data_IF_402124585792
#
_entry.id   IF_402124585792
#
_cell.length_a   1.000
_cell.length_b   1.000
_cell.length_c   1.000
_cell.angle_alpha   90.00
_cell.angle_beta   90.00
_cell.angle_gamma   90.00
#
_symmetry.space_group_name_H-M   'P 1'
#
loop_
_entity.id
_entity.type
_entity.pdbx_description
1 polymer ?
#
# COMPACT_ATOMS: atom_id res chain seq x y z
N UNK A 1 2.65 -9.13 37.96
CA UNK A 1 3.46 -9.63 36.38
C UNK A 1 3.07 -11.33 36.18
N UNK A 2 1.80 -11.67 35.32
CA UNK A 2 1.42 -13.03 35.49
C UNK A 2 2.63 -13.55 34.44
N UNK A 3 2.39 -15.00 35.38
CA UNK A 3 3.22 -16.15 35.06
C UNK A 3 3.52 -16.50 33.76
N UNK A 4 4.16 -16.51 32.95
CA UNK A 4 4.61 -17.06 31.24
C UNK A 4 5.53 -15.64 30.96
N UNK A 5 5.40 -14.42 31.26
CA UNK A 5 6.30 -13.34 30.76
C UNK A 5 7.87 -13.45 31.24
N UNK A 6 8.45 -13.53 30.17
CA UNK A 6 10.18 -13.57 30.11
C UNK A 6 10.32 -11.93 30.87
N UNK A 7 11.77 -12.02 31.57
CA UNK A 7 12.17 -11.14 32.06
C UNK A 7 12.36 -9.96 31.15
N UNK A 8 12.07 -8.94 31.23
CA UNK A 8 12.47 -7.79 30.18
C UNK A 8 13.40 -7.50 30.12
N UNK A 9 14.32 -7.56 30.63
CA UNK A 9 15.86 -7.52 30.40
C UNK A 9 16.63 -8.42 29.91
N UNK A 10 16.58 -9.95 29.92
CA UNK A 10 16.90 -10.81 29.02
C UNK A 10 15.88 -10.24 27.89
N UNK A 11 14.84 -10.14 28.07
CA UNK A 11 13.98 -10.16 26.10
C UNK A 11 15.05 -9.00 25.49
N UNK A 12 15.40 -7.83 26.17
CA UNK A 12 16.12 -6.81 26.13
C UNK A 12 17.86 -7.31 24.96
N UNK A 13 18.06 -8.25 25.85
CA UNK A 13 19.47 -8.58 25.43
C UNK A 13 19.19 -9.24 24.17
N UNK A 14 18.56 -10.48 24.21
CA UNK A 14 18.09 -10.93 22.81
C UNK A 14 17.82 -10.12 21.40
N UNK A 15 17.00 -9.43 22.06
CA UNK A 15 16.80 -8.24 20.58
C UNK A 15 17.92 -7.69 20.23
N UNK A 16 19.13 -7.69 21.03
CA UNK A 16 20.20 -6.02 21.14
C UNK A 16 20.90 -7.31 19.86
N UNK A 17 21.25 -8.95 20.51
CA UNK A 17 21.78 -9.67 19.59
C UNK A 17 21.38 -10.15 18.28
N UNK A 18 20.19 -9.76 18.05
CA UNK A 18 19.27 -10.16 17.17
C UNK A 18 19.50 -9.14 16.45
N UNK A 19 19.70 -7.80 16.76
CA UNK A 19 19.81 -6.72 15.54
C UNK A 19 21.53 -6.62 15.24
N UNK A 20 22.32 -6.73 16.09
CA UNK A 20 23.68 -6.95 15.95
C UNK A 20 24.54 -8.20 14.98
N UNK A 21 23.80 -8.82 15.56
CA UNK A 21 23.96 -10.06 14.14
C UNK A 21 23.58 -9.83 12.41
N UNK A 22 23.17 -9.06 12.51
CA UNK A 22 22.09 -8.79 11.03
C UNK A 22 23.18 -6.74 10.51
N UNK A 23 23.18 -6.01 11.47
CA UNK A 23 23.77 -4.82 11.40
C UNK A 23 25.17 -4.85 11.71
N UNK A 24 25.78 -5.74 12.31
CA UNK A 24 27.50 -5.70 12.60
C UNK A 24 28.40 -4.81 11.93
N UNK A 25 28.23 -4.82 10.66
CA UNK A 25 28.80 -4.31 9.64
C UNK A 25 29.26 -2.25 9.43
N UNK A 26 27.74 -2.26 10.33
CA UNK A 26 27.50 -0.75 9.84
C UNK A 26 26.87 -0.36 11.17
N UNK A 27 27.70 0.45 12.39
CA UNK A 27 27.26 1.25 13.70
C UNK A 27 26.00 2.47 13.22
N UNK A 28 25.96 3.03 12.35
CA UNK A 28 24.65 3.79 12.12
C UNK A 28 23.39 3.40 12.28
N UNK A 29 23.40 2.54 10.67
CA UNK A 29 22.17 1.19 10.85
C UNK A 29 21.89 0.43 11.92
N UNK A 30 23.03 0.33 12.87
CA UNK A 30 22.88 -0.57 14.32
C UNK A 30 21.99 0.37 15.29
N UNK A 31 22.30 1.22 15.52
CA UNK A 31 22.08 2.30 16.67
C UNK A 31 20.88 3.17 15.71
N UNK A 32 21.02 3.17 14.44
CA UNK A 32 19.15 3.66 13.71
C UNK A 32 18.01 2.30 14.28
N UNK A 33 18.24 1.18 14.10
CA UNK A 33 17.61 0.48 13.88
C UNK A 33 17.33 0.03 15.92
N UNK A 34 18.06 0.14 16.83
CA UNK A 34 17.73 -0.04 18.13
C UNK A 34 16.78 1.35 18.69
N UNK A 35 17.25 2.76 18.57
CA UNK A 35 16.02 4.01 18.46
C UNK A 35 14.93 3.44 17.79
N UNK A 36 14.76 3.29 16.61
CA UNK A 36 13.05 2.53 16.10
C UNK A 36 12.13 1.66 16.69
N UNK A 37 12.93 0.74 17.07
CA UNK A 37 12.49 -0.65 18.07
C UNK A 37 12.28 -0.20 19.40
N UNK A 38 12.80 0.90 20.12
CA UNK A 38 12.95 1.72 21.32
C UNK A 38 11.40 2.49 21.40
N UNK A 39 11.16 3.33 20.23
CA UNK A 39 10.50 4.52 19.98
C UNK A 39 9.09 3.30 19.68
N UNK A 40 8.80 2.78 18.96
CA UNK A 40 7.96 1.49 18.93
C UNK A 40 7.20 0.78 19.96
N UNK A 41 8.55 0.37 20.96
CA UNK A 41 7.87 -0.44 22.17
C UNK A 41 7.75 0.89 23.22
N UNK A 42 7.96 1.75 23.11
CA UNK A 42 7.66 2.92 24.17
C UNK A 42 6.27 3.52 23.62
N UNK A 43 5.52 3.49 22.18
CA UNK A 43 4.71 4.53 21.85
C UNK A 43 3.68 3.69 22.75
N UNK A 44 2.83 4.93 23.72
CA UNK A 44 1.71 4.76 24.62
C UNK A 44 0.31 4.53 23.73
N UNK A 45 0.36 4.95 22.56
CA UNK A 45 -1.11 4.40 21.57
C UNK A 45 -0.73 3.63 21.20
N UNK A 46 0.46 2.28 21.32
CA UNK A 46 0.52 1.16 21.05
C UNK A 46 0.99 0.12 22.15
N UNK A 47 0.35 0.35 23.27
CA UNK A 47 0.64 -0.47 24.45
C UNK A 47 0.65 -2.57 23.74
N UNK A 48 0.34 -2.50 23.19
CA UNK A 48 -0.54 -3.81 22.50
C UNK A 48 0.71 -4.41 21.75
N UNK A 49 1.92 -3.89 21.15
CA UNK A 49 3.33 -4.44 20.63
C UNK A 49 3.55 -5.02 21.64
N UNK A 50 4.09 -3.59 23.02
CA UNK A 50 4.73 -4.23 23.77
C UNK A 50 4.38 -5.29 24.98
N UNK A 51 3.21 -5.63 24.98
CA UNK A 51 2.45 -6.67 25.44
C UNK A 51 2.65 -7.82 24.83
N UNK A 52 2.68 -8.09 23.47
CA UNK A 52 2.71 -9.40 22.52
C UNK A 52 3.98 -9.71 22.51
N UNK A 53 5.44 -8.56 22.26
CA UNK A 53 6.51 -8.72 22.72
C UNK A 53 6.77 -9.47 24.47
N UNK A 54 6.59 -9.10 25.20
CA UNK A 54 6.86 -9.05 26.49
C UNK A 54 5.94 -10.87 27.04
N UNK A 55 5.03 -11.11 26.54
CA UNK A 55 4.15 -12.21 26.83
C UNK A 55 4.68 -13.39 25.64
N UNK A 56 5.52 -12.92 24.58
CA UNK A 56 6.14 -13.65 23.85
C UNK A 56 5.25 -14.12 22.33
N UNK A 57 4.70 -13.76 22.02
CA UNK A 57 4.09 -13.70 20.97
C UNK A 57 4.95 -13.21 19.31
N UNK A 58 5.53 -12.32 19.79
CA UNK A 58 6.69 -11.69 19.08
C UNK A 58 7.82 -12.20 19.62
N UNK A 59 8.44 -13.04 18.81
CA UNK A 59 10.40 -13.17 19.14
C UNK A 59 10.66 -12.26 18.91
N UNK A 60 12.30 -11.92 19.73
CA UNK A 60 13.21 -10.82 19.00
C UNK A 60 13.71 -11.09 18.02
N UNK A 61 13.99 -12.14 17.53
CA UNK A 61 14.09 -12.00 16.15
C UNK A 61 13.19 -11.90 15.03
N UNK A 62 12.06 -12.28 14.98
CA UNK A 62 10.75 -11.23 14.46
C UNK A 62 10.88 -9.96 14.31
N UNK A 63 11.29 -9.33 15.79
CA UNK A 63 11.19 -7.85 15.69
C UNK A 63 12.23 -7.05 15.08
N UNK A 64 13.15 -7.78 15.01
CA UNK A 64 14.39 -7.51 14.73
C UNK A 64 14.14 -7.18 13.02
N UNK A 65 13.65 -7.88 12.30
CA UNK A 65 13.32 -7.75 11.26
C UNK A 65 12.26 -7.19 10.71
N UNK A 66 11.35 -6.81 11.93
CA UNK A 66 9.87 -6.34 11.23
C UNK A 66 10.01 -4.71 10.70
N UNK A 67 9.25 -4.51 9.83
CA UNK A 67 9.10 -3.15 9.64
C UNK A 67 8.48 -1.97 10.32
N UNK A 68 8.89 -0.64 10.06
CA UNK A 68 8.22 -0.08 11.36
C UNK A 68 6.81 -0.05 11.12
N UNK A 69 6.26 0.01 9.89
CA UNK A 69 4.50 -0.42 9.21
C UNK A 69 4.06 -1.56 9.81
N UNK A 70 4.79 -2.79 9.92
CA UNK A 70 4.06 -3.74 10.73
C UNK A 70 4.14 -4.20 12.21
N UNK A 71 5.30 -2.70 12.78
CA UNK A 71 4.90 -2.68 14.11
C UNK A 71 3.76 -1.49 14.65
N UNK A 72 3.43 -0.82 13.54
CA UNK A 72 2.01 0.08 13.96
C UNK A 72 0.98 -0.50 14.84
N UNK A 73 0.04 0.34 15.49
CA UNK A 73 -1.10 0.16 16.20
C UNK A 73 -1.90 -1.18 15.04
N UNK A 74 -2.43 -1.80 14.87
CA UNK A 74 -3.61 -2.76 14.29
C UNK A 74 -4.40 -1.25 13.68
N UNK A 75 -5.26 -0.46 13.97
CA UNK A 75 -5.67 -0.03 13.62
C UNK A 75 -5.16 0.66 12.56
N UNK A 76 -3.55 1.50 12.35
CA UNK A 76 -2.91 2.30 11.63
C UNK A 76 -3.14 1.67 10.56
N UNK A 77 -2.82 0.11 10.87
CA UNK A 77 -2.15 -0.60 9.96
C UNK A 77 -3.90 -1.15 8.66
N UNK A 78 -4.16 -0.94 9.65
CA UNK A 78 -5.80 -1.43 8.45
C UNK A 78 -6.28 0.16 8.14
N UNK A 79 -6.03 1.36 8.89
CA UNK A 79 -6.30 2.73 8.00
C UNK A 79 -5.31 2.85 6.63
N UNK A 80 -4.08 2.65 6.66
CA UNK A 80 -3.21 2.78 5.96
C UNK A 80 -3.68 1.32 4.51
N UNK A 81 -4.04 0.54 4.65
CA UNK A 81 -4.26 -0.46 4.06
C UNK A 81 -5.86 -0.37 2.75
N UNK A 82 -6.51 0.57 3.54
CA UNK A 82 -7.63 0.94 3.28
C UNK A 82 -7.39 2.52 2.10
N UNK A 83 -6.44 2.82 3.18
CA UNK A 83 -5.92 4.27 1.91
C UNK A 83 -5.29 3.57 0.87
N UNK A 84 -4.14 2.65 0.90
CA UNK A 84 -3.89 2.45 -0.29
C UNK A 84 -4.72 1.48 -1.48
N UNK A 85 -5.59 0.95 -1.20
CA UNK A 85 -6.81 0.17 -1.68
C UNK A 85 -7.71 1.09 -2.41
N UNK A 86 -7.87 2.01 -1.67
CA UNK A 86 -8.68 3.57 -2.01
C UNK A 86 -8.10 4.07 -3.27
N UNK A 87 -7.03 4.41 -3.17
CA UNK A 87 -6.16 4.69 -3.98
C UNK A 87 -5.39 4.21 -5.58
N UNK A 88 -5.55 3.16 -5.07
CA UNK A 88 -5.40 1.55 -6.23
C UNK A 88 -7.09 1.68 -7.36
N UNK A 89 -7.90 1.85 -6.34
CA UNK A 89 -9.18 1.87 -6.67
C UNK A 89 -9.63 2.91 -7.84
N UNK A 90 -9.55 4.09 -7.05
CA UNK A 90 -9.60 5.54 -7.70
C UNK A 90 -8.92 6.18 -9.31
N UNK A 91 -7.46 5.21 -8.73
CA UNK A 91 -6.47 5.08 -10.14
C UNK A 91 -7.19 4.01 -11.64
N UNK A 92 -7.94 3.19 -10.66
CA UNK A 92 -8.30 2.12 -12.25
C UNK A 92 -9.42 2.64 -12.49
N UNK A 93 -10.54 3.53 -11.85
CA UNK A 93 -11.22 4.29 -11.89
C UNK A 93 -11.11 5.43 -13.13
N UNK A 94 -9.94 5.22 -13.83
CA UNK A 94 -9.27 6.06 -14.99
C UNK A 94 -10.63 6.35 -15.97
N UNK A 95 -12.09 6.98 -15.75
CA UNK A 95 -12.97 7.07 -16.90
C UNK A 95 -12.25 7.44 -18.24
N UNK A 96 -12.39 6.23 -19.18
CA UNK A 96 -12.77 6.98 -20.50
C UNK A 96 -13.37 7.75 -20.78
N UNK A 97 -13.33 9.41 -20.16
CA UNK A 97 -14.07 10.62 -20.68
C UNK A 97 -14.93 10.02 -22.26
N UNK A 98 -15.68 9.96 -22.46
CA UNK A 98 -16.83 9.31 -24.14
C UNK A 98 -18.05 9.10 -23.53
N UNK A 99 -19.01 9.39 -24.34
CA UNK A 99 -20.81 8.80 -24.05
C UNK A 99 -20.39 8.01 -24.71
N UNK A 100 -20.67 6.36 -24.23
CA UNK A 100 -21.07 5.76 -25.08
C UNK A 100 -22.38 5.60 -25.52
N UNK A 101 -21.94 5.29 -26.99
CA UNK A 101 -23.23 5.67 -28.25
C UNK A 101 -23.07 4.14 -28.53
N UNK A 102 -24.40 4.07 -29.47
CA UNK A 102 -24.90 2.84 -30.66
C UNK A 102 -25.03 3.40 -31.88
N UNK A 103 -24.72 4.63 -32.05
CA UNK A 103 -24.89 5.52 -33.56
C UNK A 103 -23.92 4.69 -34.68
N UNK A 104 -22.98 4.52 -34.29
CA UNK A 104 -22.02 4.15 -35.32
C UNK A 104 -21.82 2.67 -35.04
N UNK A 105 -21.48 2.20 -36.06
CA UNK A 105 -21.53 0.07 -36.44
C UNK A 105 -19.71 0.03 -36.44
N UNK A 106 -18.93 -0.58 -35.88
CA UNK A 106 -17.59 -0.99 -35.67
C UNK A 106 -17.69 -1.97 -37.13
N UNK A 107 -16.68 -1.69 -38.00
CA UNK A 107 -16.32 -2.66 -39.30
C UNK A 107 -15.65 -3.53 -38.84
N UNK A 108 -14.70 -3.87 -38.04
CA UNK A 108 -13.91 -4.46 -37.95
C UNK A 108 -14.86 -6.08 -36.90
N UNK A 109 -15.98 -5.19 -36.07
CA UNK A 109 -16.39 -6.14 -35.58
C UNK A 109 -17.75 -6.53 -35.75
N UNK A 110 -18.72 -5.57 -36.31
CA UNK A 110 -19.89 -5.23 -36.65
C UNK A 110 -20.66 -4.96 -35.46
N UNK A 111 -20.39 -4.90 -34.50
CA UNK A 111 -21.16 -4.75 -33.28
C UNK A 111 -21.35 -3.01 -33.12
N UNK A 112 -22.19 -2.14 -31.87
CA UNK A 112 -22.63 -0.97 -32.05
C UNK A 112 -22.32 -0.52 -30.94
N UNK A 113 -21.30 -1.25 -29.66
CA UNK A 113 -20.54 -0.72 -28.62
C UNK A 113 -19.26 0.20 -28.63
N UNK A 114 -19.86 1.10 -28.73
CA UNK A 114 -18.91 2.50 -29.00
C UNK A 114 -19.26 3.19 -28.01
N UNK A 115 -18.04 4.31 -28.03
CA UNK A 115 -17.52 5.22 -27.15
C UNK A 115 -17.25 6.69 -27.79
N UNK A 116 -17.89 7.74 -28.30
CA UNK A 116 -17.61 9.20 -28.83
C UNK A 116 -16.90 9.86 -27.67
N UNK A 117 -15.56 10.52 -28.45
CA UNK A 117 -14.91 11.49 -27.76
C UNK A 117 -15.00 12.55 -28.26
N UNK A 118 -15.11 13.63 -27.98
CA UNK A 118 -15.15 14.82 -28.22
C UNK A 118 -14.01 15.83 -28.11
N UNK A 119 -12.99 16.58 -28.92
CA UNK A 119 -12.35 17.21 -28.76
C UNK A 119 -12.34 18.97 -29.29
N UNK A 120 -12.16 19.69 -28.27
CA UNK A 120 -11.87 20.99 -29.07
C UNK A 120 -10.85 21.52 -28.86
N UNK A 121 -10.02 21.96 -29.49
CA UNK A 121 -8.95 22.97 -29.47
C UNK A 121 -8.73 24.20 -30.08
N UNK A 122 -9.23 25.41 -28.97
CA UNK A 122 -9.39 26.66 -29.29
C UNK A 122 -10.20 26.71 -30.25
N UNK A 123 -10.39 27.75 -31.41
CA UNK A 123 -10.82 28.13 -32.68
C UNK A 123 -11.41 27.30 -33.29
N UNK A 124 -10.75 25.96 -33.09
CA UNK A 124 -10.45 24.79 -34.39
C UNK A 124 -12.27 23.78 -34.08
N UNK A 125 -12.62 23.39 -35.55
CA UNK A 125 -13.92 22.92 -35.20
C UNK A 125 -13.83 21.77 -34.38
N UNK A 126 -14.86 21.23 -34.00
CA UNK A 126 -14.93 19.78 -33.13
C UNK A 126 -14.67 18.72 -33.53
N UNK A 127 -13.59 18.25 -33.38
CA UNK A 127 -13.36 16.76 -33.72
C UNK A 127 -13.85 15.83 -32.87
N UNK A 128 -14.82 14.60 -33.24
CA UNK A 128 -15.43 13.43 -32.95
C UNK A 128 -14.64 12.50 -33.31
N UNK A 129 -13.84 11.45 -32.40
CA UNK A 129 -13.84 10.45 -32.26
C UNK A 129 -14.34 9.46 -31.90
N UNK A 130 -14.32 8.13 -32.57
CA UNK A 130 -14.93 7.15 -32.24
C UNK A 130 -14.60 5.77 -31.93
N UNK A 131 -14.15 5.31 -30.62
CA UNK A 131 -13.74 3.79 -30.16
C UNK A 131 -14.56 2.58 -30.35
N UNK A 132 -14.60 1.51 -30.21
CA UNK A 132 -14.93 0.45 -30.24
C UNK A 132 -14.71 -0.08 -29.18
N UNK A 133 -15.64 -0.57 -28.16
CA UNK A 133 -15.12 -1.49 -26.97
C UNK A 133 -14.53 -2.59 -26.62
N UNK A 134 -15.84 -3.13 -27.92
CA UNK A 134 -15.36 -4.74 -27.96
C UNK A 134 -14.13 -5.21 -28.32
N UNK A 135 -13.36 -4.23 -29.65
CA UNK A 135 -12.20 -4.87 -30.42
C UNK A 135 -11.32 -3.82 -30.45
N UNK A 136 -11.51 -2.58 -29.64
CA UNK A 136 -10.38 -1.23 -29.54
C UNK A 136 -10.32 -0.52 -30.95
N UNK A 137 -10.93 -0.52 -32.08
CA UNK A 137 -11.26 0.02 -33.73
C UNK A 137 -11.38 1.17 -33.07
N UNK A 138 -10.46 2.24 -33.94
CA UNK A 138 -10.63 3.88 -33.23
C UNK A 138 -10.82 4.40 -34.62
N UNK A 139 -11.83 5.11 -34.59
CA UNK A 139 -11.86 5.84 -36.19
C UNK A 139 -12.24 7.79 -35.81
N UNK A 140 -11.79 8.31 -36.51
CA UNK A 140 -12.60 9.76 -36.65
C UNK A 140 -14.04 10.20 -37.66
N UNK A 141 -15.05 10.29 -36.84
CA UNK A 141 -16.38 10.74 -37.61
C UNK A 141 -16.45 12.33 -38.17
#
# INVERSE_FOLDING_TARGET
MPPGCGDPHDKAAQLEDAIYGELSSCQVKYKNRIRSRLANLRDPKNPGLREKFLVGLITPQELSRMTPEEMASDDLKQMRQQYVQDSINAAQLGNVEGTKTNQFKCERCQKRNCTQLHIRDGDEPIITFVMCDDCGNRWKS
#
